data_IF_299077635265
#
_entry.id   IF_299077635265
#
_cell.length_a   1.000
_cell.length_b   1.000
_cell.length_c   1.000
_cell.angle_alpha   90.00
_cell.angle_beta   90.00
_cell.angle_gamma   90.00
#
_symmetry.space_group_name_H-M   'P 1'
#
loop_
_entity.id
_entity.type
_entity.pdbx_description
1 polymer ?
#
# COMPACT_ATOMS: atom_id res chain seq x y z
N UNK A 1 16.88 22.00 8.68
CA UNK A 1 15.60 21.72 8.74
C UNK A 1 15.29 20.10 9.06
N UNK A 2 14.95 19.32 10.09
CA UNK A 2 15.30 18.07 10.35
C UNK A 2 13.68 17.64 10.58
N UNK A 3 14.07 16.18 10.08
CA UNK A 3 13.02 15.44 10.20
C UNK A 3 11.93 15.38 11.47
N UNK A 4 10.82 15.72 11.58
CA UNK A 4 10.26 15.76 12.53
C UNK A 4 9.78 13.95 13.01
N UNK A 5 10.91 13.60 14.20
CA UNK A 5 10.79 12.29 14.85
C UNK A 5 9.56 11.92 15.49
N UNK A 6 8.65 13.27 16.10
CA UNK A 6 7.58 12.56 16.62
C UNK A 6 6.62 11.99 16.17
N UNK A 7 6.48 12.20 15.09
CA UNK A 7 5.50 11.52 14.06
C UNK A 7 5.98 10.07 13.43
N UNK A 8 7.12 9.89 13.48
CA UNK A 8 8.39 8.55 12.90
C UNK A 8 7.87 7.67 14.42
N UNK A 9 7.80 8.34 15.64
CA UNK A 9 7.50 7.32 17.01
C UNK A 9 6.32 7.35 16.75
N UNK A 10 5.12 8.07 16.84
CA UNK A 10 3.86 8.06 16.74
C UNK A 10 3.22 6.53 15.77
N UNK A 11 3.97 6.56 14.40
CA UNK A 11 3.65 5.33 13.56
C UNK A 11 3.87 4.05 14.48
N UNK A 12 4.91 4.20 14.68
CA UNK A 12 5.84 2.70 15.64
C UNK A 12 4.49 2.25 16.65
N UNK A 13 4.32 3.04 16.97
CA UNK A 13 3.01 2.61 18.32
C UNK A 13 2.06 2.46 17.82
N UNK A 14 1.00 2.72 16.89
CA UNK A 14 -0.06 2.94 15.93
C UNK A 14 -0.37 1.52 15.10
N UNK A 15 1.19 1.02 14.58
CA UNK A 15 0.99 0.46 13.32
C UNK A 15 1.90 -0.57 13.36
N UNK A 16 2.52 -0.84 14.32
CA UNK A 16 3.70 -2.29 14.11
C UNK A 16 4.23 -1.70 13.82
N UNK A 17 4.92 -0.91 12.96
CA UNK A 17 5.96 -1.01 11.66
C UNK A 17 6.85 -0.31 12.76
N UNK A 18 8.28 -1.03 12.54
CA UNK A 18 9.31 -1.03 13.25
C UNK A 18 9.76 0.69 12.86
N UNK A 19 10.04 1.33 14.35
CA UNK A 19 10.93 2.54 13.33
C UNK A 19 12.22 2.60 12.72
N UNK A 20 13.03 1.51 12.95
CA UNK A 20 14.45 1.26 11.89
C UNK A 20 13.93 1.07 10.44
N UNK A 21 12.68 0.33 10.12
CA UNK A 21 12.46 0.08 8.98
C UNK A 21 11.86 1.61 7.75
N UNK A 22 11.71 2.32 9.20
CA UNK A 22 10.73 3.43 8.59
C UNK A 22 12.41 4.23 7.93
N UNK A 23 13.19 4.60 8.80
CA UNK A 23 14.48 5.13 8.97
C UNK A 23 15.03 4.76 7.91
N UNK A 24 15.38 3.43 7.64
CA UNK A 24 16.23 2.73 6.02
C UNK A 24 15.26 3.19 5.16
N UNK A 25 14.02 3.12 4.90
CA UNK A 25 13.15 3.33 3.76
C UNK A 25 13.06 4.88 3.52
N UNK A 26 13.52 6.09 4.20
CA UNK A 26 13.96 7.10 4.13
C UNK A 26 15.23 7.23 3.49
N UNK A 27 16.20 6.80 4.17
CA UNK A 27 17.79 6.94 3.76
C UNK A 27 17.84 6.56 2.28
N UNK A 28 17.21 5.33 2.22
CA UNK A 28 16.93 4.92 0.75
C UNK A 28 16.64 6.12 -0.35
N UNK A 29 15.50 6.26 0.02
CA UNK A 29 14.88 7.23 -0.83
C UNK A 29 15.39 8.57 -0.92
N UNK A 30 15.89 9.05 0.20
CA UNK A 30 16.82 10.62 0.20
C UNK A 30 17.87 10.07 -1.02
N UNK A 31 18.58 8.92 -0.94
CA UNK A 31 20.19 8.59 -1.54
C UNK A 31 19.17 8.47 -3.00
N UNK A 32 18.14 8.13 -3.08
CA UNK A 32 17.69 8.15 -4.80
C UNK A 32 17.65 9.85 -5.31
N UNK A 33 17.02 10.40 -4.55
CA UNK A 33 16.96 12.09 -4.12
C UNK A 33 18.36 12.50 -4.99
N UNK A 34 19.12 12.32 -3.65
CA UNK A 34 20.38 13.22 -3.76
C UNK A 34 21.14 12.44 -5.02
N UNK A 35 20.93 11.37 -5.77
CA UNK A 35 21.38 10.68 -6.64
C UNK A 35 21.12 11.73 -8.35
N UNK A 36 20.08 12.46 -8.05
CA UNK A 36 19.56 12.88 -9.16
C UNK A 36 20.05 14.32 -8.83
N UNK A 37 20.49 14.89 -8.08
CA UNK A 37 21.09 16.12 -8.09
C UNK A 37 22.14 16.17 -9.02
N UNK A 38 22.59 17.29 -9.69
CA UNK A 38 23.54 17.31 -10.42
C UNK A 38 24.89 17.58 -9.32
N UNK A 39 26.31 17.13 -10.35
CA UNK A 39 27.15 17.14 -9.21
C UNK A 39 27.41 16.09 -7.99
N UNK A 40 25.99 15.04 -7.86
CA UNK A 40 26.56 13.87 -6.98
C UNK A 40 27.51 12.95 -7.30
N UNK A 41 27.99 12.51 -6.26
CA UNK A 41 28.92 11.64 -5.84
C UNK A 41 28.63 10.18 -6.58
N UNK A 42 29.29 9.23 -7.02
CA UNK A 42 28.81 8.09 -7.80
C UNK A 42 28.19 7.19 -6.83
N UNK A 43 28.80 7.26 -5.18
CA UNK A 43 29.06 6.54 -3.73
C UNK A 43 28.75 7.30 -2.86
N UNK A 44 27.65 7.02 -2.26
CA UNK A 44 27.30 7.95 -0.87
C UNK A 44 26.30 7.06 -0.31
N UNK A 45 26.41 7.62 0.69
CA UNK A 45 25.07 6.71 1.81
C UNK A 45 24.32 7.99 2.70
N UNK A 46 23.04 8.25 2.73
CA UNK A 46 22.40 8.90 3.65
C UNK A 46 22.15 8.57 5.05
N UNK A 47 22.47 9.01 6.24
CA UNK A 47 22.45 8.99 7.41
C UNK A 47 21.18 9.97 8.39
N UNK A 48 19.95 9.00 8.72
CA UNK A 48 19.40 10.15 9.61
C UNK A 48 19.84 9.57 10.96
N UNK A 49 20.22 10.87 11.84
CA UNK A 49 20.36 10.82 13.14
C UNK A 49 18.82 10.47 13.65
N UNK A 50 18.49 9.46 14.81
CA UNK A 50 17.49 9.19 15.33
C UNK A 50 16.96 9.92 16.49
N UNK A 51 17.69 10.55 16.60
CA UNK A 51 17.83 11.42 18.00
C UNK A 51 17.42 13.22 17.82
N UNK A 52 18.00 13.48 16.69
CA UNK A 52 18.03 14.93 16.52
C UNK A 52 17.69 14.58 15.12
N UNK A 53 16.86 14.00 13.99
CA UNK A 53 16.43 13.52 12.90
C UNK A 53 16.99 14.77 11.61
N UNK A 54 18.13 14.91 12.24
CA UNK A 54 19.47 15.37 11.14
C UNK A 54 19.63 14.63 10.12
N UNK A 55 19.62 14.70 9.05
CA UNK A 55 20.15 14.15 7.33
C UNK A 55 21.34 14.94 7.09
N UNK A 56 22.42 13.88 6.92
CA UNK A 56 23.49 13.96 6.22
C UNK A 56 23.86 13.11 4.84
N UNK A 57 24.43 13.45 3.71
CA UNK A 57 25.13 12.58 2.82
C UNK A 57 26.63 12.57 2.91
N UNK A 58 26.94 11.29 3.19
CA UNK A 58 27.96 10.68 3.15
C UNK A 58 28.75 10.38 1.92
N UNK A 59 29.51 10.90 1.17
CA UNK A 59 30.39 10.92 0.01
C UNK A 59 31.45 10.21 -0.01
N UNK A 60 31.53 9.00 -0.62
CA UNK A 60 32.95 8.08 -0.85
C UNK A 60 33.77 8.96 -1.55
N UNK A 61 34.90 9.30 -0.84
CA UNK A 61 36.33 9.86 -1.37
C UNK A 61 37.07 7.96 -1.86
N UNK A 62 37.10 8.81 -3.33
CA UNK A 62 38.24 7.40 -4.15
C UNK A 62 39.37 8.44 -4.65
N UNK A 63 40.58 7.24 -4.49
CA UNK A 63 42.00 7.86 -4.98
C UNK A 63 41.75 7.60 -6.85
N UNK A 64 42.73 8.22 -7.49
CA UNK A 64 43.18 7.97 -8.82
C UNK A 64 43.22 6.39 -9.25
N UNK A 65 42.88 5.49 -8.47
CA UNK A 65 43.16 3.88 -8.66
C UNK A 65 41.96 3.66 -8.10
N UNK A 66 40.92 4.27 -8.13
CA UNK A 66 39.24 3.43 -7.39
C UNK A 66 39.24 2.91 -6.45
N UNK A 67 39.85 3.22 -5.29
CA UNK A 67 40.06 2.97 -4.08
C UNK A 67 39.59 3.64 -3.08
N UNK A 68 38.62 3.13 -2.13
CA UNK A 68 37.99 3.95 -0.83
C UNK A 68 39.37 4.44 -0.27
N UNK A 69 39.03 5.57 0.05
CA UNK A 69 40.41 6.33 0.85
C UNK A 69 39.77 7.13 2.10
N UNK A 70 38.37 7.23 2.24
CA UNK A 70 37.42 7.93 3.06
C UNK A 70 36.11 8.00 2.83
N UNK A 71 35.13 9.14 3.63
CA UNK A 71 33.99 9.55 3.45
C UNK A 71 33.90 10.95 3.87
N UNK A 72 33.58 12.19 3.03
CA UNK A 72 33.51 13.26 3.28
C UNK A 72 32.28 13.59 3.50
N UNK A 73 31.06 14.56 4.10
CA UNK A 73 29.58 15.65 3.91
C UNK A 73 29.55 15.81 2.54
N UNK A 74 28.93 15.43 1.98
CA UNK A 74 28.20 15.84 0.90
C UNK A 74 27.07 16.70 0.85
N UNK A 75 26.33 16.97 2.07
CA UNK A 75 24.89 17.13 1.78
C UNK A 75 24.82 18.63 1.56
N UNK A 76 23.79 18.31 0.54
CA UNK A 76 23.35 19.99 -0.36
C UNK A 76 22.67 20.69 0.15
N UNK A 77 23.10 22.18 -0.16
CA UNK A 77 22.26 23.04 0.84
C UNK A 77 20.45 22.98 0.04
N UNK A 78 19.68 23.21 1.75
CA UNK A 78 18.63 22.79 1.86
C UNK A 78 18.32 21.20 1.30
N UNK A 79 18.83 20.35 0.97
CA UNK A 79 18.71 18.80 1.42
C UNK A 79 17.31 18.55 2.34
N UNK A 80 17.61 19.45 3.66
CA UNK A 80 17.37 19.46 4.85
C UNK A 80 15.11 19.49 4.25
N UNK A 81 14.75 20.24 3.54
CA UNK A 81 13.48 20.46 3.07
C UNK A 81 12.85 18.96 2.25
N UNK A 82 13.74 18.83 1.24
CA UNK A 82 14.02 17.43 0.64
C UNK A 82 13.54 16.43 1.28
N UNK A 83 14.23 16.51 2.23
CA UNK A 83 14.50 15.03 3.80
C UNK A 83 13.15 15.09 4.19
N UNK A 84 12.47 16.20 4.52
CA UNK A 84 11.26 17.06 5.27
C UNK A 84 9.94 15.99 4.56
N UNK A 85 10.33 16.36 3.37
CA UNK A 85 8.87 16.42 2.29
C UNK A 85 8.74 14.55 1.92
N UNK A 86 10.15 13.99 1.52
CA UNK A 86 10.24 12.57 1.24
C UNK A 86 10.13 11.84 2.44
N UNK A 87 10.47 12.11 3.66
CA UNK A 87 10.08 11.69 4.68
C UNK A 87 8.52 11.17 5.35
N UNK A 88 8.19 12.28 4.73
CA UNK A 88 6.35 12.30 5.18
C UNK A 88 5.66 11.72 3.99
N UNK A 89 6.14 11.44 2.99
CA UNK A 89 5.67 10.68 2.03
C UNK A 89 6.09 9.58 2.34
N UNK A 90 6.54 8.54 2.27
CA UNK A 90 7.35 7.53 2.81
C UNK A 90 6.64 7.16 3.97
N UNK A 91 6.42 7.75 4.66
CA UNK A 91 5.27 7.45 5.94
C UNK A 91 4.16 7.40 6.09
N UNK A 92 3.57 8.26 4.73
CA UNK A 92 1.91 7.91 4.29
C UNK A 92 1.86 7.12 3.32
N UNK A 93 2.83 6.56 2.40
CA UNK A 93 3.00 5.43 1.90
C UNK A 93 2.98 3.80 3.20
N UNK A 94 3.69 3.89 4.30
CA UNK A 94 3.93 2.82 4.82
C UNK A 94 2.89 2.75 5.56
N UNK A 95 1.81 4.01 5.94
CA UNK A 95 0.86 3.76 6.08
C UNK A 95 -0.07 3.08 5.54
N UNK A 96 -0.80 3.41 4.61
CA UNK A 96 -1.21 3.05 3.54
C UNK A 96 -0.68 1.29 3.07
N UNK A 97 -0.16 0.96 2.70
CA UNK A 97 0.66 -0.31 2.87
C UNK A 97 0.07 -1.14 3.86
N UNK A 98 0.22 -0.43 5.25
CA UNK A 98 0.31 -1.51 6.20
C UNK A 98 -1.65 -1.81 6.64
N UNK A 99 -2.13 -0.66 6.19
CA UNK A 99 -3.93 -0.85 6.03
C UNK A 99 -4.32 -1.87 4.84
N UNK A 100 -3.55 -1.90 4.08
CA UNK A 100 -3.61 -2.34 2.91
C UNK A 100 -3.31 -3.95 3.13
N UNK A 101 -2.27 -4.41 3.68
CA UNK A 101 -2.09 -5.41 4.09
C UNK A 101 -3.21 -6.07 5.18
N UNK A 102 -3.40 -5.30 6.10
CA UNK A 102 -4.69 -5.31 7.34
C UNK A 102 -5.80 -6.01 6.51
N UNK A 103 -6.17 -5.30 5.49
CA UNK A 103 -7.55 -5.04 4.64
C UNK A 103 -7.35 -6.80 3.63
N UNK A 104 -5.97 -6.45 3.31
CA UNK A 104 -5.82 -7.98 2.22
C UNK A 104 -6.18 -9.12 2.88
N UNK A 105 -5.45 -9.45 4.60
CA UNK A 105 -5.33 -10.42 5.66
C UNK A 105 -6.71 -11.01 5.52
N UNK A 106 -7.72 -9.61 5.78
CA UNK A 106 -9.19 -10.03 6.27
C UNK A 106 -9.54 -11.05 4.93
N UNK A 107 -9.51 -10.29 3.98
CA UNK A 107 -10.20 -11.74 2.75
C UNK A 107 -9.45 -12.23 1.66
N UNK A 108 -8.43 -12.80 2.05
CA UNK A 108 -7.41 -13.44 1.41
C UNK A 108 -8.03 -15.04 1.85
N UNK A 109 -8.18 -15.48 2.95
CA UNK A 109 -9.02 -16.41 3.55
C UNK A 109 -10.61 -16.82 2.65
N UNK A 110 -11.49 -15.82 2.10
CA UNK A 110 -12.71 -16.08 1.70
C UNK A 110 -13.02 -16.32 0.40
N UNK A 111 -11.75 -16.68 -0.20
CA UNK A 111 -12.14 -16.64 -1.80
C UNK A 111 -12.91 -17.98 -1.54
N UNK A 112 -14.01 -17.69 -2.49
CA UNK A 112 -14.98 -19.13 -2.74
C UNK A 112 -16.38 -18.95 -1.55
N UNK A 113 -16.39 -17.82 -0.84
CA UNK A 113 -17.34 -18.07 0.29
C UNK A 113 -18.19 -16.80 -0.58
N UNK A 114 -19.52 -16.72 0.36
CA UNK A 114 -20.36 -15.44 -0.24
C UNK A 114 -20.02 -14.32 0.91
N UNK A 115 -20.05 -13.10 0.30
CA UNK A 115 -19.98 -12.47 0.97
C UNK A 115 -21.68 -11.62 0.22
N UNK A 116 -22.09 -10.39 1.40
CA UNK A 116 -22.88 -9.50 0.91
C UNK A 116 -22.18 -7.97 1.45
N UNK A 117 -22.55 -7.37 0.45
CA UNK A 117 -22.51 -6.20 -0.46
C UNK A 117 -23.51 -4.89 -0.36
N UNK A 118 -23.09 -3.58 -0.74
CA UNK A 118 -24.33 -2.54 -1.12
C UNK A 118 -23.69 -2.67 -2.77
N UNK A 119 -24.31 -2.16 -3.95
CA UNK A 119 -24.30 -1.86 -5.40
C UNK A 119 -23.48 -0.31 -4.87
N UNK A 120 -22.50 0.24 -5.60
CA UNK A 120 -22.14 0.95 -5.77
C UNK A 120 -21.64 1.25 -7.25
N UNK A 121 -22.29 2.67 -7.66
CA UNK A 121 -21.98 2.84 -9.16
C UNK A 121 -20.53 3.75 -9.26
N UNK A 122 -19.78 2.84 -10.14
CA UNK A 122 -18.48 3.07 -10.05
C UNK A 122 -18.32 4.88 -11.41
N UNK A 123 -16.95 4.85 -11.38
CA UNK A 123 -16.29 6.46 -12.03
C UNK A 123 -17.18 6.07 -13.70
N UNK A 124 -16.96 4.89 -14.38
CA UNK A 124 -17.67 4.32 -15.43
C UNK A 124 -19.33 3.73 -15.03
N UNK A 125 -20.06 4.21 -15.88
CA UNK A 125 -21.67 3.35 -15.69
C UNK A 125 -21.35 1.66 -15.53
N UNK A 126 -20.50 1.41 -16.81
CA UNK A 126 -20.91 -0.03 -16.63
C UNK A 126 -19.46 -0.80 -15.75
N UNK A 127 -19.51 0.18 -14.68
CA UNK A 127 -18.14 -0.57 -13.43
C UNK A 127 -19.07 -0.65 -12.44
N UNK A 128 -19.28 -1.91 -11.91
CA UNK A 128 -20.43 -2.26 -10.78
C UNK A 128 -19.69 -2.51 -9.41
N UNK A 129 -19.60 -1.38 -8.64
CA UNK A 129 -18.39 -2.21 -7.32
C UNK A 129 -19.63 -2.69 -6.45
N UNK A 130 -19.13 -3.44 -5.70
CA UNK A 130 -19.89 -3.47 -4.11
C UNK A 130 -18.81 -3.21 -2.92
N UNK A 131 -19.86 -2.27 -2.19
CA UNK A 131 -18.97 -1.93 -1.13
C UNK A 131 -19.33 -3.01 0.60
N UNK A 132 -18.32 -3.00 0.68
CA UNK A 132 -18.33 -4.48 1.46
C UNK A 132 -18.03 -4.02 2.66
N UNK A 133 -18.15 -2.34 3.60
CA UNK A 133 -18.24 -2.27 4.51
C UNK A 133 -16.61 -1.82 4.74
N UNK A 134 -15.60 -2.09 4.62
CA UNK A 134 -14.27 -1.92 4.60
C UNK A 134 -13.71 -2.09 3.49
N UNK A 135 -14.19 -2.40 2.44
CA UNK A 135 -13.11 -1.96 0.68
C UNK A 135 -14.34 -2.42 -0.22
N UNK A 136 -14.41 -1.76 -1.52
CA UNK A 136 -14.74 -2.08 -2.58
C UNK A 136 -14.14 -3.37 -3.56
N UNK A 137 -15.40 -4.02 -3.56
CA UNK A 137 -14.79 -5.19 -4.67
C UNK A 137 -15.76 -4.74 -6.26
N UNK A 138 -14.93 -5.35 -7.42
CA UNK A 138 -15.35 -5.47 -8.55
C UNK A 138 -16.54 -6.16 -8.82
N UNK A 139 -17.42 -6.29 -9.51
CA UNK A 139 -18.23 -6.71 -10.11
C UNK A 139 -17.83 -7.08 -11.55
N UNK A 140 -17.02 -7.33 -12.37
CA UNK A 140 -16.51 -7.72 -13.79
C UNK A 140 -18.03 -7.60 -14.77
N UNK A 141 -18.27 -7.36 -15.86
CA UNK A 141 -19.15 -7.61 -17.03
C UNK A 141 -19.47 -9.53 -16.73
N UNK A 142 -17.90 -10.09 -16.95
CA UNK A 142 -18.15 -11.51 -17.44
C UNK A 142 -18.58 -12.45 -15.90
N UNK A 143 -18.68 -12.01 -14.91
CA UNK A 143 -18.67 -12.44 -13.52
C UNK A 143 -20.20 -12.01 -13.85
N UNK A 144 -20.77 -10.66 -14.36
CA UNK A 144 -22.21 -10.70 -14.24
C UNK A 144 -23.48 -11.61 -14.42
N UNK A 145 -24.68 -12.30 -14.02
CA UNK A 145 -26.03 -12.98 -14.59
C UNK A 145 -26.32 -12.02 -15.68
N UNK A 146 -26.81 -12.45 -17.17
CA UNK A 146 -27.31 -11.94 -18.29
C UNK A 146 -28.70 -11.92 -17.76
N UNK A 147 -29.00 -10.47 -17.81
CA UNK A 147 -30.41 -10.50 -17.12
C UNK A 147 -30.71 -9.47 -15.70
N UNK A 148 -29.30 -9.99 -15.01
CA UNK A 148 -29.67 -9.25 -13.83
C UNK A 148 -29.65 -7.47 -13.38
N UNK A 149 -30.72 -7.27 -12.99
CA UNK A 149 -30.23 -5.51 -12.68
C UNK A 149 -29.19 -5.27 -11.53
N UNK A 150 -28.01 -4.31 -11.59
CA UNK A 150 -27.18 -3.92 -11.16
C UNK A 150 -27.49 -2.73 -10.00
N UNK A 151 -28.82 -2.18 -9.61
CA UNK A 151 -29.07 -0.72 -9.28
C UNK A 151 -27.83 -0.31 -7.99
N UNK A 152 -28.21 0.59 -8.18
CA UNK A 152 -27.06 1.26 -6.45
C UNK A 152 -27.70 1.56 -5.49
N UNK A 153 -27.22 1.54 -4.36
CA UNK A 153 -28.01 1.07 -3.36
C UNK A 153 -28.54 -0.47 -2.89
N UNK A 154 -28.81 -0.83 -3.65
CA UNK A 154 -29.12 -2.53 -3.71
C UNK A 154 -28.10 -3.19 -3.20
N UNK A 155 -28.64 -4.38 -1.93
CA UNK A 155 -27.73 -5.09 -1.89
C UNK A 155 -27.99 -6.27 -2.00
N UNK A 156 -26.42 -6.99 -2.21
CA UNK A 156 -26.15 -8.00 -3.26
C UNK A 156 -25.06 -9.18 -2.42
N UNK A 157 -25.59 -10.43 -2.57
CA UNK A 157 -24.77 -11.65 -2.08
C UNK A 157 -24.48 -12.02 -3.17
N UNK A 158 -22.75 -12.12 -3.79
CA UNK A 158 -21.76 -12.52 -4.75
C UNK A 158 -20.91 -13.46 -4.06
N UNK A 159 -20.42 -14.22 -4.64
CA UNK A 159 -19.23 -15.25 -4.49
C UNK A 159 -17.84 -14.30 -4.32
N UNK A 160 -16.97 -14.52 -3.59
CA UNK A 160 -15.21 -13.75 -3.55
C UNK A 160 -14.83 -15.15 -5.00
N UNK A 161 -14.45 -14.19 -6.13
CA UNK A 161 -14.10 -14.79 -7.11
C UNK A 161 -12.65 -15.04 -6.89
N UNK A 162 -12.02 -14.33 -6.72
CA UNK A 162 -10.78 -13.57 -6.46
C UNK A 162 -9.89 -12.76 -5.42
N UNK A 163 -8.84 -12.67 -4.40
CA UNK A 163 -8.52 -12.00 -3.39
C UNK A 163 -6.98 -11.60 -4.68
N UNK A 164 -6.47 -10.62 -4.41
CA UNK A 164 -5.04 -9.98 -5.24
C UNK A 164 -4.77 -8.58 -4.30
N UNK A 165 -3.25 -8.99 -4.42
CA UNK A 165 -2.50 -7.52 -3.91
C UNK A 165 -2.40 -7.14 -5.21
N UNK A 166 -3.01 -6.14 -5.44
CA UNK A 166 -2.92 -4.94 -6.32
C UNK A 166 -1.69 -4.01 -6.21
N UNK A 167 -1.63 -3.12 -6.94
CA UNK A 167 -0.31 -1.42 -6.91
C UNK A 167 -1.08 -0.88 -6.07
N UNK A 168 -2.27 -0.64 -5.74
CA UNK A 168 -3.56 0.32 -5.14
C UNK A 168 -4.01 -0.36 -3.88
N UNK A 169 -3.44 -1.43 -3.04
CA UNK A 169 -4.18 -2.68 -1.67
C UNK A 169 -5.02 -3.60 -3.04
N UNK A 170 -5.46 -3.78 -1.97
CA UNK A 170 -6.46 -5.21 -1.83
C UNK A 170 -7.34 -4.89 -3.12
N UNK A 171 -7.44 -6.05 -4.24
CA UNK A 171 -8.25 -5.90 -5.23
C UNK A 171 -9.23 -7.33 -5.07
N UNK A 172 -10.30 -7.15 -4.79
CA UNK A 172 -11.69 -8.20 -4.48
C UNK A 172 -12.23 -8.29 -5.99
N UNK A 173 -12.25 -9.46 -6.75
CA UNK A 173 -13.75 -9.85 -7.58
C UNK A 173 -14.39 -10.64 -7.32
N UNK A 174 -15.70 -10.08 -7.58
CA UNK A 174 -17.17 -10.61 -7.31
C UNK A 174 -17.10 -11.76 -8.43
N UNK A 175 -18.42 -12.49 -7.83
CA UNK A 175 -18.85 -13.03 -8.83
C UNK A 175 -20.30 -13.45 -8.47
N UNK A 176 -21.15 -13.03 -9.91
CA UNK A 176 -22.69 -13.65 -9.70
C UNK A 176 -23.08 -14.79 -10.53
N UNK A 177 -22.45 -15.30 -11.43
CA UNK A 177 -22.50 -16.45 -12.41
C UNK A 177 -22.11 -17.70 -12.07
N UNK A 178 -20.75 -17.37 -11.03
CA UNK A 178 -20.19 -18.72 -10.54
C UNK A 178 -21.00 -19.79 -10.08
N UNK A 179 -20.65 -20.96 -10.64
CA UNK A 179 -21.85 -22.09 -10.10
C UNK A 179 -21.60 -22.08 -8.71
N UNK A 180 -20.63 -22.21 -7.95
CA UNK A 180 -20.59 -22.74 -6.73
C UNK A 180 -21.60 -21.19 -5.70
N UNK A 181 -21.46 -20.28 -6.26
CA UNK A 181 -22.91 -19.76 -5.58
C UNK A 181 -24.19 -19.76 -5.33
N UNK A 182 -24.65 -20.56 -6.34
CA UNK A 182 -25.80 -21.23 -6.46
C UNK A 182 -25.80 -22.58 -5.02
N UNK A 183 -24.77 -23.49 -4.96
CA UNK A 183 -24.57 -24.31 -4.06
C UNK A 183 -24.54 -23.55 -2.67
N UNK A 184 -23.98 -23.06 -2.32
CA UNK A 184 -23.28 -21.87 -1.16
C UNK A 184 -24.80 -21.21 -0.31
N UNK A 185 -25.17 -20.92 -1.63
CA UNK A 185 -26.88 -19.97 -1.59
C UNK A 185 -28.03 -21.00 -0.68
N UNK A 186 -27.98 -22.09 -1.23
CA UNK A 186 -28.87 -23.15 -1.00
C UNK A 186 -28.11 -23.73 0.63
N UNK A 187 -26.90 -23.82 0.87
CA UNK A 187 -26.32 -24.54 2.12
C UNK A 187 -26.79 -23.60 3.31
N UNK A 188 -26.75 -21.96 2.78
CA UNK A 188 -27.27 -20.97 4.17
C UNK A 188 -28.66 -21.13 4.37
N UNK A 189 -29.77 -21.64 3.14
CA UNK A 189 -30.98 -21.57 3.19
C UNK A 189 -31.51 -23.05 3.93
N UNK A 190 -30.79 -24.12 3.61
CA UNK A 190 -31.47 -25.56 3.86
C UNK A 190 -30.28 -25.76 5.31
N UNK A 191 -30.40 -25.89 6.20
CA UNK A 191 -29.17 -26.61 6.96
C UNK A 191 -28.40 -27.70 6.91
N UNK A 192 -30.13 -28.21 6.33
CA UNK A 192 -29.76 -30.27 6.56
C UNK A 192 -29.17 -30.79 5.81
N UNK A 193 -28.49 -29.82 4.81
CA UNK A 193 -27.87 -30.49 3.74
C UNK A 193 -26.30 -30.18 3.38
N UNK A 194 -25.65 -29.56 4.48
CA UNK A 194 -24.21 -29.55 4.95
C UNK A 194 -23.64 -30.74 5.51
#
# INVERSE_FOLDING_TARGET
MDIDLAILRSLEREKEISFDVLVEAIEQALLTAYQKTPGAAEQARVVLDRKTGHVSVLATEVDDEGTVVGEFDDTPEGFGRIAATTAKQIMLQRLRDAEDDIRYGEFSGKEGDIISGIIQQGRNPDDVMVDLGKLEALLPVAERVPGEKYEHGTRIKCLVFSVRKGMRGPQITLSRSHPNLVKKLFALEVPEIA
#
